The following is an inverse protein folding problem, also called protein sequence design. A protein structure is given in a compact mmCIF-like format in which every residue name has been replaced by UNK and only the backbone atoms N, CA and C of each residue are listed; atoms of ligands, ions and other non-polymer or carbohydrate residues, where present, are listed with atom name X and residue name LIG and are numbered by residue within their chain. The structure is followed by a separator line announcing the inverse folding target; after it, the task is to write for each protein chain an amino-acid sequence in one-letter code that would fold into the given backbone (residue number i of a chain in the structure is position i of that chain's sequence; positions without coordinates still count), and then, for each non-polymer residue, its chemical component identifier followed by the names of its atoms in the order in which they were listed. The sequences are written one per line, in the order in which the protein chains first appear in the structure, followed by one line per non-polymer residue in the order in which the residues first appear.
data_IF_716556841647
#
_entry.id   IF_716556841647
#
_cell.length_a   1.000
_cell.length_b   1.000
_cell.length_c   1.000
_cell.angle_alpha   90.00
_cell.angle_beta   90.00
_cell.angle_gamma   90.00
#
_symmetry.space_group_name_H-M   'P 1'
#
loop_
_entity.id
_entity.type
_entity.pdbx_description
1 polymer ?
#
# COMPACT_ATOMS: atom_id res chain seq x y z
N UNK A 1 -13.72 0.29 -14.58
CA UNK A 1 -12.15 0.67 -13.68
C UNK A 1 -11.94 1.53 -12.71
N UNK A 2 -12.54 1.05 -11.51
CA UNK A 2 -12.31 1.85 -9.96
C UNK A 2 -11.58 1.13 -9.27
N UNK A 3 -10.48 1.79 -8.80
CA UNK A 3 -9.62 1.83 -7.48
C UNK A 3 -9.81 1.99 -6.54
N UNK A 4 -10.06 1.00 -5.53
CA UNK A 4 -10.19 1.48 -3.85
C UNK A 4 -8.91 1.50 -3.20
N UNK A 5 -8.71 2.40 -2.29
CA UNK A 5 -7.75 2.18 -1.06
C UNK A 5 -8.91 2.11 0.14
N UNK A 6 -8.69 1.08 0.82
CA UNK A 6 -9.30 1.19 2.22
C UNK A 6 -8.68 0.76 3.73
N UNK A 7 -8.74 0.82 4.35
CA UNK A 7 -7.81 0.27 5.50
C UNK A 7 -7.91 1.17 6.99
N UNK A 8 -7.30 0.60 7.89
CA UNK A 8 -7.26 1.49 9.32
C UNK A 8 -5.75 1.62 9.15
N UNK A 9 -5.01 3.05 9.97
CA UNK A 9 -4.30 3.16 10.43
C UNK A 9 -4.18 3.88 12.17
N UNK A 10 -2.84 4.21 12.40
CA UNK A 10 -2.50 4.72 13.66
C UNK A 10 -2.83 5.89 13.91
N UNK A 11 -4.05 6.37 12.93
CA UNK A 11 -4.79 7.69 13.05
C UNK A 11 -6.41 7.31 13.35
N UNK A 12 -6.57 6.95 12.70
CA UNK A 12 -8.32 6.30 12.63
C UNK A 12 -8.17 4.50 14.13
N UNK A 13 -7.20 4.14 13.90
CA UNK A 13 -7.46 3.20 15.28
C UNK A 13 -6.53 2.94 15.64
N UNK A 14 -6.95 2.71 17.25
CA UNK A 14 -5.75 2.16 18.46
C UNK A 14 -5.06 1.01 18.14
N UNK A 15 -4.05 0.48 18.73
CA UNK A 15 -3.30 -0.48 18.81
C UNK A 15 -4.37 -1.56 19.14
N UNK A 16 -5.08 -1.64 19.98
CA UNK A 16 -6.25 -2.94 20.20
C UNK A 16 -7.39 -3.15 18.75
N UNK A 17 -7.15 -2.16 18.07
CA UNK A 17 -7.87 -2.55 16.78
C UNK A 17 -6.99 -3.15 15.86
N UNK A 18 -5.82 -2.13 15.56
CA UNK A 18 -4.41 -2.81 14.98
C UNK A 18 -4.52 -4.00 14.67
N UNK A 19 -4.31 -4.74 15.91
CA UNK A 19 -3.61 -6.02 16.58
C UNK A 19 -4.57 -6.77 15.62
N UNK A 20 -5.81 -6.58 15.93
CA UNK A 20 -7.29 -7.47 15.44
C UNK A 20 -7.21 -7.70 14.02
N UNK A 21 -7.20 -6.25 13.15
CA UNK A 21 -7.05 -6.14 11.63
C UNK A 21 -5.79 -6.60 11.31
N UNK A 22 -4.66 -7.17 11.85
CA UNK A 22 -3.14 -7.14 11.35
C UNK A 22 -3.41 -8.88 10.69
N UNK A 23 -2.95 -8.82 9.17
CA UNK A 23 -2.87 -10.41 8.64
C UNK A 23 -1.25 -10.76 8.75
N UNK A 24 -0.91 -11.51 9.05
CA UNK A 24 0.20 -12.75 9.20
C UNK A 24 0.76 -13.01 7.74
N UNK A 25 1.81 -13.31 7.49
CA UNK A 25 2.51 -13.61 6.57
C UNK A 25 2.18 -14.77 5.94
N UNK A 26 1.76 -15.63 6.64
CA UNK A 26 1.40 -16.91 6.30
C UNK A 26 -0.34 -16.81 5.79
N UNK A 27 -1.32 -16.30 6.50
CA UNK A 27 -2.35 -15.69 5.89
C UNK A 27 -2.64 -14.88 4.74
N UNK A 28 -1.60 -14.36 4.22
CA UNK A 28 -1.68 -13.23 3.26
C UNK A 28 -1.84 -13.46 2.06
N UNK A 29 -1.02 -14.64 1.17
CA UNK A 29 -2.16 -15.23 0.22
C UNK A 29 -3.45 -16.08 0.08
N UNK A 30 -3.87 -16.67 0.84
CA UNK A 30 -5.57 -16.98 1.31
C UNK A 30 -6.16 -16.05 1.33
N UNK A 31 -5.65 -14.83 2.47
CA UNK A 31 -6.55 -13.76 2.44
C UNK A 31 -6.52 -12.82 0.88
N UNK A 32 -5.35 -12.48 0.39
CA UNK A 32 -5.98 -11.96 -1.21
C UNK A 32 -6.76 -12.77 -2.25
N UNK A 33 -6.40 -14.19 -2.40
CA UNK A 33 -7.56 -15.06 -3.08
C UNK A 33 -9.06 -15.22 -2.24
N UNK A 34 -9.28 -14.87 -1.42
CA UNK A 34 -10.60 -14.81 -0.53
C UNK A 34 -11.23 -13.28 -0.76
N UNK A 35 -10.49 -12.55 -0.80
CA UNK A 35 -10.55 -11.20 -0.97
C UNK A 35 -11.46 -10.86 -2.85
N UNK A 36 -10.49 -11.47 -3.41
CA UNK A 36 -10.92 -11.25 -4.82
C UNK A 36 -12.08 -12.46 -5.36
N UNK A 37 -12.14 -13.47 -4.70
CA UNK A 37 -13.40 -13.87 -4.84
C UNK A 37 -15.15 -14.00 -3.90
N UNK A 38 -14.69 -13.19 -3.10
CA UNK A 38 -15.88 -12.81 -2.07
C UNK A 38 -16.52 -11.59 -2.82
N UNK A 39 -15.65 -10.63 -2.64
CA UNK A 39 -15.51 -9.22 -2.87
C UNK A 39 -15.65 -8.73 -4.81
N UNK A 40 -15.81 -9.77 -5.48
CA UNK A 40 -15.81 -9.53 -7.11
C UNK A 40 -14.60 -8.79 -7.42
N UNK A 41 -13.87 -8.43 -6.86
CA UNK A 41 -12.33 -7.73 -7.24
C UNK A 41 -11.51 -8.73 -8.41
N UNK A 42 -11.25 -7.54 -9.44
CA UNK A 42 -10.09 -8.34 -10.20
C UNK A 42 -8.82 -8.19 -9.95
N UNK A 43 -8.34 -7.25 -8.98
CA UNK A 43 -7.07 -7.17 -8.81
C UNK A 43 -6.90 -6.89 -6.95
N UNK A 44 -6.14 -7.41 -6.52
CA UNK A 44 -5.88 -6.64 -4.97
C UNK A 44 -4.69 -6.79 -4.45
N UNK A 45 -4.04 -6.09 -3.42
CA UNK A 45 -2.87 -6.52 -2.47
C UNK A 45 -2.95 -6.25 -1.21
N UNK A 46 -2.38 -6.24 -0.55
CA UNK A 46 -2.89 -6.01 1.32
C UNK A 46 -1.50 -6.09 1.97
N UNK A 47 -1.50 -4.42 2.13
CA UNK A 47 -0.42 -3.54 3.25
C UNK A 47 -0.95 -4.53 4.35
N UNK A 48 0.01 -4.83 5.28
CA UNK A 48 -0.47 -4.95 6.65
C UNK A 48 1.27 -4.76 7.58
N UNK A 49 1.00 -3.76 8.64
CA UNK A 49 2.17 -3.73 9.28
C UNK A 49 1.89 -3.06 10.33
N UNK A 50 2.51 -2.96 11.38
CA UNK A 50 2.46 -2.61 12.68
C UNK A 50 1.58 -0.95 13.06
N UNK A 51 1.33 -0.50 12.19
CA UNK A 51 0.83 1.12 11.76
C UNK A 51 -0.81 0.84 10.79
N UNK A 52 -0.86 0.01 9.96
CA UNK A 52 -1.73 0.13 8.84
C UNK A 52 -1.95 -1.32 8.52
N UNK A 53 -3.14 -1.31 8.41
CA UNK A 53 -3.98 -2.38 7.40
C UNK A 53 -4.70 -2.23 6.57
N UNK A 54 -4.43 -2.04 5.10
CA UNK A 54 -4.65 -1.69 4.08
C UNK A 54 -4.74 -2.59 2.74
N UNK A 55 -6.21 -2.70 2.37
CA UNK A 55 -6.48 -3.36 0.99
C UNK A 55 -6.49 -2.47 -0.39
N UNK A 56 -5.65 -2.39 -1.13
CA UNK A 56 -5.52 -1.99 -2.41
C UNK A 56 -6.51 -2.87 -3.55
N UNK A 57 -7.49 -2.05 -3.74
CA UNK A 57 -8.60 -3.10 -4.95
C UNK A 57 -8.57 -2.22 -6.53
N UNK A 58 -8.60 -3.43 -7.26
CA UNK A 58 -9.77 -2.32 -8.82
C UNK A 58 -10.24 -3.61 -8.85
N UNK A 59 -11.90 -3.09 -8.84
CA UNK A 59 -13.11 -3.35 -9.78
C UNK A 59 -13.64 -2.70 -10.94
N UNK A 60 -14.69 -3.44 -11.69
CA UNK A 60 -15.41 -2.95 -12.63
C UNK A 60 -16.50 -1.66 -11.43
N UNK A 61 -16.92 -2.16 -10.44
CA UNK A 61 -18.06 -1.73 -9.82
C UNK A 61 -17.02 -1.21 -8.30
N UNK A 62 -17.44 -0.02 -7.89
CA UNK A 62 -16.66 -0.30 -6.22
C UNK A 62 -17.73 -0.32 -5.37
N UNK A 63 -17.32 -1.60 -5.03
CA UNK A 63 -18.63 -2.03 -3.85
C UNK A 63 -18.15 -2.30 -1.79
N UNK A 64 -17.47 -0.71 -1.57
CA UNK A 64 -16.99 -0.71 -0.79
C UNK A 64 -17.62 -1.12 0.43
N UNK A 65 -18.61 -1.22 0.33
CA UNK A 65 -19.69 -2.15 2.05
C UNK A 65 -19.60 -3.78 1.77
N UNK A 66 -19.10 -3.90 0.50
CA UNK A 66 -18.77 -5.25 0.37
C UNK A 66 -17.06 -5.60 0.99
N UNK A 67 -16.75 -4.97 0.35
CA UNK A 67 -15.16 -5.22 1.13
C UNK A 67 -15.17 -4.75 2.51
N UNK A 68 -15.52 -3.87 2.94
CA UNK A 68 -15.63 -3.77 4.69
C UNK A 68 -16.53 -5.01 5.77
N UNK A 69 -17.26 -5.49 4.66
CA UNK A 69 -18.30 -6.45 5.36
C UNK A 69 -16.89 -7.93 5.26
N UNK A 70 -16.44 -7.76 3.82
CA UNK A 70 -15.03 -8.90 3.91
C UNK A 70 -14.50 -9.14 5.01
N UNK A 71 -13.55 -7.86 5.22
CA UNK A 71 -12.63 -7.44 6.36
C UNK A 71 -13.15 -7.71 7.49
N UNK A 72 -14.66 -6.94 8.25
CA UNK A 72 -15.19 -7.39 9.55
C UNK A 72 -14.87 -8.92 9.79
N UNK A 73 -15.66 -9.60 8.63
CA UNK A 73 -16.29 -11.08 8.45
C UNK A 73 -14.60 -11.94 9.03
N UNK A 74 -13.77 -11.61 8.24
CA UNK A 74 -12.19 -12.01 8.06
C UNK A 74 -11.87 -12.07 9.48
N UNK A 75 -11.54 -10.78 10.16
CA UNK A 75 -11.15 -10.74 11.58
C UNK A 75 -12.20 -10.85 12.54
N UNK A 76 -13.03 -11.53 12.57
CA UNK A 76 -14.63 -12.05 13.67
C UNK A 76 -14.72 -10.16 13.83
N UNK A 77 -14.86 -9.13 13.45
CA UNK A 77 -15.17 -7.73 14.08
C UNK A 77 -16.05 -7.35 14.14
N UNK A 78 -16.92 -6.68 14.85
CA UNK A 78 -18.43 -6.09 14.11
C UNK A 78 -18.42 -4.94 12.96
N UNK A 79 -18.90 -5.07 11.96
CA UNK A 79 -18.95 -4.27 10.68
C UNK A 79 -18.68 -2.67 11.55
N UNK A 80 -19.87 -2.52 12.45
CA UNK A 80 -20.09 -0.94 13.24
C UNK A 80 -18.47 -0.73 13.35
N UNK A 81 -17.77 -1.36 14.28
CA UNK A 81 -16.78 -1.20 14.64
C UNK A 81 -15.39 -0.73 13.64
N UNK A 82 -15.60 -1.71 12.74
CA UNK A 82 -14.60 -1.30 11.81
C UNK A 82 -14.88 -0.26 10.85
N UNK A 83 -16.53 0.51 10.75
CA UNK A 83 -16.69 1.53 9.94
C UNK A 83 -16.47 2.57 10.52
N UNK A 84 -16.37 2.78 12.29
CA UNK A 84 -16.20 3.77 12.57
C UNK A 84 -14.22 4.08 12.44
N UNK A 85 -13.46 3.21 12.20
CA UNK A 85 -12.28 3.50 12.45
C UNK A 85 -12.10 3.47 10.81
N UNK A 86 -12.42 3.09 9.83
CA UNK A 86 -11.56 2.91 8.47
C UNK A 86 -12.05 3.90 7.42
N UNK A 87 -11.09 4.22 6.92
CA UNK A 87 -11.01 5.28 5.62
C UNK A 87 -11.12 4.14 4.42
N UNK A 88 -11.72 5.45 3.28
CA UNK A 88 -11.83 4.67 1.89
C UNK A 88 -11.49 6.08 0.99
N UNK A 89 -10.24 5.50 0.45
CA UNK A 89 -10.63 6.48 -0.68
C UNK A 89 -10.53 5.79 -2.12
N UNK A 90 -11.20 6.65 -3.26
CA UNK A 90 -11.14 6.12 -4.54
C UNK A 90 -10.62 6.62 -5.09
N UNK A 91 -10.62 6.11 -6.69
CA UNK A 91 -10.19 6.87 -8.26
C UNK A 91 -9.28 7.20 -7.42
N UNK A 92 -8.98 8.14 -8.22
CA UNK A 92 -7.34 9.35 -7.60
C UNK A 92 -7.15 9.55 -6.48
N UNK A 93 -8.22 9.62 -5.55
CA UNK A 93 -7.76 9.89 -3.65
C UNK A 93 -7.27 8.08 -3.76
N UNK A 94 -7.58 7.22 -4.73
CA UNK A 94 -6.97 6.14 -3.76
C UNK A 94 -5.69 5.66 -4.24
N UNK A 95 -5.33 6.22 -5.60
CA UNK A 95 -4.16 6.38 -6.44
C UNK A 95 -3.03 7.43 -5.53
N UNK A 96 -3.43 8.84 -5.07
CA UNK A 96 -2.75 9.29 -4.19
C UNK A 96 -2.37 8.87 -3.26
N UNK A 97 -3.31 8.12 -2.46
CA UNK A 97 -3.45 8.04 -1.14
C UNK A 97 -1.91 7.03 -0.99
N UNK A 98 -1.88 5.88 -1.80
CA UNK A 98 -0.94 4.78 -2.19
C UNK A 98 0.40 5.19 -2.23
N UNK A 99 0.70 6.92 -3.79
CA UNK A 99 1.85 7.20 -3.40
C UNK A 99 1.85 7.88 -2.40
N UNK A 100 1.37 8.66 -1.75
CA UNK A 100 1.66 9.44 -0.33
C UNK A 100 2.24 8.04 0.32
N UNK A 101 1.40 6.98 0.95
CA UNK A 101 1.84 5.90 1.87
C UNK A 101 3.57 5.30 1.43
N UNK A 102 3.58 5.42 -0.01
CA UNK A 102 5.12 4.30 0.02
C UNK A 102 6.05 5.82 -0.32
N UNK A 103 5.62 7.38 -0.27
CA UNK A 103 6.59 7.62 -0.03
C UNK A 103 6.91 8.39 1.77
N UNK A 104 6.61 7.52 2.86
CA UNK A 104 6.01 8.18 3.82
C UNK A 104 5.41 8.93 4.24
N UNK A 105 4.70 10.28 3.72
CA UNK A 105 4.03 11.07 3.96
C UNK A 105 2.72 10.81 4.80
N UNK A 106 2.29 9.59 5.22
CA UNK A 106 1.38 9.11 5.58
C UNK A 106 1.75 7.79 6.52
N UNK A 107 3.29 7.92 6.86
CA UNK A 107 3.83 7.13 7.74
C UNK A 107 3.66 7.72 9.33
N UNK A 108 3.59 7.41 10.72
CA UNK A 108 3.62 7.91 12.14
C UNK A 108 5.11 8.65 11.74
N UNK A 109 6.11 8.08 11.65
CA UNK A 109 7.36 8.95 11.21
C UNK A 109 7.94 9.72 9.71
N UNK A 110 7.22 10.77 9.64
CA UNK A 110 7.50 11.21 7.98
C UNK A 110 8.73 11.01 6.96
N UNK A 111 8.48 10.48 6.08
CA UNK A 111 9.21 9.80 5.40
C UNK A 111 10.27 8.60 5.80
N UNK A 112 9.71 7.83 6.71
CA UNK A 112 10.09 6.43 7.16
C UNK A 112 10.67 5.61 5.93
N UNK A 113 11.69 5.54 5.89
CA UNK A 113 12.21 4.37 4.71
C UNK A 113 11.36 2.84 4.69
N UNK A 114 11.26 2.50 6.03
CA UNK A 114 10.68 1.10 5.71
C UNK A 114 9.03 1.34 5.46
N UNK A 115 8.55 1.41 5.52
CA UNK A 115 7.34 1.83 4.38
C UNK A 115 6.99 1.42 3.15
N UNK A 116 8.26 1.83 2.29
CA UNK A 116 8.33 1.82 0.61
C UNK A 116 8.86 0.01 1.08
N UNK A 117 9.39 -0.66 1.35
CA UNK A 117 10.03 -1.95 1.24
C UNK A 117 9.20 -3.21 1.34
N UNK A 118 8.14 -2.36 2.68
CA UNK A 118 7.13 -3.31 3.26
C UNK A 118 6.31 -3.16 1.85
N UNK A 119 5.60 -1.94 1.17
CA UNK A 119 4.85 -1.85 -0.35
C UNK A 119 5.54 -2.76 -1.26
N UNK A 120 6.60 -2.64 -1.16
CA UNK A 120 7.46 -3.97 -2.08
C UNK A 120 7.10 -5.43 -2.21
N UNK A 121 7.26 -5.61 -0.81
CA UNK A 121 6.77 -7.25 -0.08
C UNK A 121 5.60 -7.51 -0.22
N UNK A 122 4.62 -6.48 -0.02
CA UNK A 122 3.23 -6.81 -0.05
C UNK A 122 2.71 -6.83 -1.67
N UNK A 123 3.30 -6.02 -2.76
CA UNK A 123 3.59 -6.59 -4.02
C UNK A 123 4.07 -7.64 -4.71
N UNK A 124 5.06 -8.33 -3.56
CA UNK A 124 5.54 -9.36 -4.18
C UNK A 124 4.90 -10.50 -3.90
N UNK A 125 4.07 -10.21 -2.92
CA UNK A 125 2.96 -11.21 -1.95
C UNK A 125 1.90 -11.83 -3.08
N UNK A 126 1.75 -10.14 -3.36
CA UNK A 126 0.19 -9.98 -4.06
C UNK A 126 0.58 -10.96 -5.81
N UNK A 127 1.63 -10.69 -6.11
CA UNK A 127 1.81 -11.69 -7.29
C UNK A 127 2.08 -12.79 -6.99
N UNK A 128 2.87 -13.49 -5.89
CA UNK A 128 2.76 -15.11 -6.01
C UNK A 128 1.12 -15.42 -5.38
N UNK A 129 0.25 -14.57 -5.27
CA UNK A 129 -1.06 -15.45 -4.95
C UNK A 129 -2.31 -14.90 -6.30
N UNK A 130 -1.50 -14.16 -7.42
CA UNK A 130 -1.67 -14.62 -8.78
C UNK A 130 -3.07 -13.30 -8.49
N UNK A 131 -3.01 -12.38 -7.40
CA UNK A 131 -4.04 -11.09 -7.40
C UNK A 131 -4.01 -9.99 -7.86
N UNK A 132 -2.34 -9.57 -8.66
CA UNK A 132 -1.87 -8.54 -9.45
C UNK A 132 -1.92 -8.49 -10.87
N UNK A 133 -2.76 -7.65 -11.44
CA UNK A 133 -3.43 -7.60 -12.88
C UNK A 133 -2.85 -6.61 -13.41
N UNK A 134 -3.29 -6.11 -14.67
CA UNK A 134 -2.38 -5.24 -15.67
C UNK A 134 -2.53 -3.71 -15.08
N UNK A 135 -3.32 -3.36 -14.36
CA UNK A 135 -3.57 -2.29 -13.57
C UNK A 135 -3.35 -1.83 -11.89
N UNK A 136 -3.10 -3.14 -11.06
CA UNK A 136 -2.69 -2.63 -10.09
C UNK A 136 -1.04 -2.27 -10.12
N UNK A 137 -0.67 -3.57 -11.24
CA UNK A 137 0.82 -3.30 -11.74
C UNK A 137 1.58 -2.44 -11.90
N UNK A 138 0.69 -1.49 -12.78
CA UNK A 138 0.99 -0.14 -13.31
C UNK A 138 0.88 0.70 -12.01
N UNK A 139 -0.18 0.51 -11.46
CA UNK A 139 -0.46 1.68 -10.22
C UNK A 139 0.83 1.53 -9.62
N UNK A 140 1.59 0.19 -8.85
CA UNK A 140 2.63 -0.13 -8.15
C UNK A 140 3.94 0.49 -8.74
N UNK A 141 3.95 0.51 -9.77
CA UNK A 141 5.51 0.52 -10.75
C UNK A 141 5.29 2.18 -10.54
N UNK A 142 4.06 3.09 -10.93
CA UNK A 142 3.98 4.56 -11.17
C UNK A 142 4.35 4.43 -9.32
N UNK A 143 3.52 4.32 -8.31
CA UNK A 143 4.02 4.93 -6.89
C UNK A 143 5.71 4.40 -6.53
N UNK A 144 5.82 3.37 -7.07
CA UNK A 144 7.63 2.98 -6.87
C UNK A 144 8.49 3.80 -7.56
N UNK A 145 8.31 4.56 -8.49
CA UNK A 145 8.92 5.55 -9.38
C UNK A 145 8.57 6.65 -8.45
N UNK A 146 7.10 7.44 -8.68
CA UNK A 146 7.37 8.84 -7.52
C UNK A 146 7.46 8.94 -6.27
N UNK A 147 7.43 8.01 -5.15
CA UNK A 147 8.01 7.72 -3.96
C UNK A 147 9.90 7.52 -4.26
N UNK A 148 10.31 7.28 -5.20
CA UNK A 148 11.83 6.80 -4.98
C UNK A 148 12.22 8.53 -5.72
N UNK A 149 11.42 9.28 -6.71
CA UNK A 149 11.30 10.86 -6.60
C UNK A 149 11.25 11.72 -5.49
N UNK A 150 10.51 11.63 -4.99
CA UNK A 150 10.24 12.18 -3.62
C UNK A 150 11.60 12.04 -2.79
N UNK A 151 11.84 11.00 -2.57
CA UNK A 151 13.21 10.47 -1.75
C UNK A 151 14.25 10.64 -2.24
N UNK A 152 14.35 11.54 -3.43
CA UNK A 152 15.41 11.50 -3.88
C UNK A 152 15.99 13.20 -3.97
N UNK A 153 14.65 13.89 -4.67
CA UNK A 153 14.53 15.17 -4.67
C UNK A 153 13.92 15.85 -3.92
N UNK A 154 13.48 15.68 -2.52
CA UNK A 154 13.40 16.46 -1.55
C UNK A 154 13.98 15.98 0.03
N UNK A 155 14.21 16.37 0.96
CA UNK A 155 14.85 16.83 2.23
C UNK A 155 14.13 15.33 2.91
N UNK A 156 13.03 14.91 1.95
CA UNK A 156 12.29 13.59 3.16
C UNK A 156 13.14 12.36 3.44
N UNK A 157 13.94 12.15 2.33
CA UNK A 157 14.80 11.20 2.24
C UNK A 157 15.98 11.16 3.31
N UNK A 158 16.25 12.42 3.80
CA UNK A 158 17.52 12.92 4.40
C UNK A 158 17.48 12.64 5.85
N UNK A 159 18.06 11.71 6.56
CA UNK A 159 18.24 11.54 8.16
C UNK A 159 16.56 10.75 8.61
N UNK A 160 16.15 9.85 8.39
CA UNK A 160 14.50 9.54 8.32
C UNK A 160 14.93 9.39 10.45
N UNK A 161 14.22 10.34 10.64
CA UNK A 161 13.80 9.58 11.79
C UNK A 161 12.71 8.11 11.92
N UNK A 162 13.26 6.84 12.58
CA UNK A 162 12.54 5.92 12.72
C UNK A 162 11.76 5.63 13.73
N UNK A 163 10.81 4.71 14.16
CA UNK A 163 10.41 4.30 15.47
C UNK A 163 11.32 3.49 15.77
N UNK A 164 12.22 3.09 15.59
CA UNK A 164 13.97 2.49 16.02
C UNK A 164 14.79 4.02 16.80
N UNK A 165 14.87 4.99 16.05
CA UNK A 165 15.33 6.14 16.71
C UNK A 165 14.83 6.61 17.75
N UNK A 166 13.50 6.10 17.62
CA UNK A 166 12.71 7.20 18.72
C UNK A 166 12.55 6.30 20.03
N UNK A 167 12.81 5.40 19.72
CA UNK A 167 12.76 4.25 20.99
C UNK A 167 14.08 4.28 21.62
N UNK A 168 15.11 4.21 20.95
CA UNK A 168 17.12 4.49 21.28
C UNK A 168 16.65 6.36 21.59
N UNK A 169 15.83 7.28 21.73
CA UNK A 169 16.23 9.07 21.86
C UNK A 169 15.39 8.60 23.40
N UNK A 170 14.33 7.98 23.49
CA UNK A 170 13.90 7.82 24.89
C UNK A 170 14.40 7.26 25.76
N UNK A 171 15.27 6.17 25.33
CA UNK A 171 15.95 5.41 26.19
C UNK A 171 17.26 6.36 26.60
N UNK A 172 17.86 7.30 25.85
CA UNK A 172 18.60 8.23 26.36
C UNK A 172 18.30 9.40 27.34
N UNK A 173 17.40 9.53 26.94
CA UNK A 173 16.78 10.53 28.13
C UNK A 173 16.56 9.77 30.06
N UNK A 174 16.21 8.70 29.90
CA UNK A 174 15.60 7.60 30.91
C UNK A 174 17.27 7.64 31.58
N UNK A 175 18.20 6.92 30.51
CA UNK A 175 19.55 6.57 31.27
C UNK A 175 20.42 7.67 30.94
N UNK A 176 21.68 7.70 32.25
CA UNK A 176 22.35 9.16 32.19
C UNK A 176 23.42 8.62 31.04
N UNK A 177 24.23 7.19 31.24
CA UNK A 177 24.67 6.49 30.66
C UNK A 177 24.84 5.65 29.81
N UNK A 178 24.54 5.11 28.67
CA UNK A 178 24.33 4.26 27.96
C UNK A 178 25.33 3.17 27.66
N UNK A 179 26.18 3.87 27.81
CA UNK A 179 27.31 3.14 27.79
C UNK A 179 27.57 0.87 28.49
N UNK A 180 26.81 1.70 29.61
CA UNK A 180 26.59 0.85 30.89
C UNK A 180 25.71 -0.22 31.09
N UNK A 181 25.02 0.07 29.97
CA UNK A 181 23.19 -0.27 30.02
C UNK A 181 23.16 -1.68 29.28
N UNK A 182 22.68 -2.60 29.64
CA UNK A 182 22.94 -3.98 28.22
C UNK A 182 21.08 -4.22 27.50
N UNK A 183 21.35 -3.74 26.95
CA UNK A 183 20.51 -4.23 25.48
C UNK A 183 19.47 -5.58 25.08
N UNK A 184 18.37 -5.86 25.56
CA UNK A 184 17.92 -7.12 25.10
C UNK A 184 17.11 -6.42 23.98
N UNK A 185 16.93 -7.28 22.78
CA UNK A 185 16.31 -7.17 21.54
C UNK A 185 15.56 -8.67 21.46
N UNK A 186 14.40 -8.08 20.96
CA UNK A 186 13.64 -9.29 20.93
C UNK A 186 13.02 -9.18 19.13
N UNK A 187 13.60 -10.28 18.03
CA UNK A 187 12.79 -9.91 16.97
C UNK A 187 14.68 -9.71 16.27
N UNK A 188 14.59 -10.39 14.68
CA UNK A 188 15.67 -10.25 14.26
C UNK A 188 14.90 -9.83 12.44
N UNK A 189 14.21 -8.81 12.57
CA UNK A 189 13.42 -8.02 11.56
C UNK A 189 14.36 -6.69 11.22
N UNK A 190 14.11 -5.90 10.44
CA UNK A 190 14.55 -5.02 9.83
C UNK A 190 14.61 -3.56 10.55
N UNK A 191 13.49 -3.58 11.66
CA UNK A 191 13.04 -2.78 12.62
C UNK A 191 14.40 -2.69 13.99
N UNK A 192 14.17 -4.30 13.97
CA UNK A 192 15.33 -4.40 15.28
C UNK A 192 16.89 -4.73 14.58
N UNK A 193 17.34 -4.85 13.54
CA UNK A 193 18.80 -4.16 13.10
C UNK A 193 18.38 -2.84 13.40
N UNK A 194 17.71 -1.54 12.88
CA UNK A 194 17.88 -0.35 13.16
C UNK A 194 17.99 -0.40 14.66
N UNK A 195 17.35 -0.54 15.62
CA UNK A 195 17.79 -0.37 16.92
C UNK A 195 18.60 -0.85 17.41
N UNK A 196 18.98 -2.22 17.03
CA UNK A 196 20.68 -2.04 17.23
C UNK A 196 21.97 -1.60 16.70
N UNK A 197 22.02 -0.77 15.50
CA UNK A 197 22.34 0.10 14.88
C UNK A 197 22.49 1.47 15.70
N UNK A 198 21.64 1.80 15.87
CA UNK A 198 21.36 3.03 16.61
C UNK A 198 21.83 2.56 18.01
N UNK A 199 21.40 1.71 19.06
CA UNK A 199 21.96 1.55 20.48
C UNK A 199 24.08 1.41 20.33
N UNK A 200 24.04 0.70 19.05
CA UNK A 200 25.34 0.61 19.12
C UNK A 200 26.66 1.83 18.75
N UNK A 201 25.24 3.18 17.78
CA UNK A 201 26.66 4.16 17.67
C UNK A 201 26.06 4.91 18.76
N UNK A 202 25.10 4.64 19.68
CA UNK A 202 25.28 5.39 20.67
C UNK A 202 26.20 5.24 21.97
N UNK A 203 26.78 3.57 21.40
CA UNK A 203 27.87 3.55 22.29
C UNK A 203 27.47 2.25 23.74
N UNK A 204 26.50 1.63 23.61
CA UNK A 204 25.49 0.42 23.66
C UNK A 204 26.69 -0.80 23.76
N UNK A 205 27.43 -1.06 24.45
CA UNK A 205 28.37 -2.42 24.25
C UNK A 205 27.79 -3.71 24.36
N UNK A 206 27.08 -3.74 25.49
CA UNK A 206 26.13 -5.08 26.10
C UNK A 206 25.11 -5.25 25.08
N UNK A 207 24.83 -5.92 23.94
CA UNK A 207 23.88 -5.95 23.29
C UNK A 207 23.33 -6.88 22.89
N UNK A 208 22.51 -8.18 23.42
CA UNK A 208 21.53 -9.44 23.04
C UNK A 208 20.25 -9.34 21.90
N UNK A 209 20.87 -10.17 21.34
CA UNK A 209 19.87 -10.51 19.95
C UNK A 209 19.08 -11.85 20.70
N UNK A 210 17.55 -12.01 20.63
CA UNK A 210 16.86 -12.91 20.94
C UNK A 210 15.97 -13.48 19.64
N UNK A 211 15.97 -14.52 19.03
CA UNK A 211 15.26 -14.70 18.13
C UNK A 211 14.61 -16.42 17.77
N UNK A 212 13.42 -16.68 17.26
CA UNK A 212 12.54 -18.15 17.29
C UNK A 212 14.12 -18.65 16.72
N UNK A 213 14.49 -18.17 15.84
CA UNK A 213 15.71 -18.99 14.93
C UNK A 213 16.57 -18.12 15.45
N UNK A 214 17.79 -19.09 15.93
CA UNK A 214 19.22 -18.41 16.38
C UNK A 214 20.05 -17.98 15.31
N UNK A 215 20.14 -18.94 13.93
CA UNK A 215 20.61 -18.64 12.96
C UNK A 215 20.73 -16.67 12.33
N UNK A 216 19.27 -16.29 12.37
CA UNK A 216 18.67 -15.40 12.21
C UNK A 216 19.37 -14.14 13.29
N UNK A 217 18.92 -14.48 14.90
CA UNK A 217 19.58 -13.78 15.50
C UNK A 217 21.45 -13.50 15.15
N UNK A 218 21.97 -14.43 15.24
CA UNK A 218 23.09 -14.49 14.68
C UNK A 218 23.87 -13.69 13.92
N UNK A 219 23.32 -14.00 12.63
CA UNK A 219 23.34 -12.93 11.46
C UNK A 219 23.59 -11.19 11.86
N UNK A 220 22.39 -10.92 12.67
CA UNK A 220 22.24 -9.55 13.39
C UNK A 220 23.49 -9.77 13.79
N UNK A 221 23.67 -10.39 14.95
CA UNK A 221 24.23 -9.51 16.22
C UNK A 221 26.12 -9.75 15.87
N UNK A 222 26.33 -10.62 14.38
CA UNK A 222 27.89 -10.51 14.44
C UNK A 222 27.93 -8.93 13.81
N UNK A 223 26.92 -8.16 13.02
CA UNK A 223 27.09 -6.96 12.75
C UNK A 223 27.33 -5.96 14.06
N UNK A 224 27.56 -6.41 14.71
CA UNK A 224 27.40 -5.47 16.11
C UNK A 224 28.39 -5.86 17.37
N UNK A 225 28.89 -6.89 16.59
CA UNK A 225 29.55 -7.75 18.37
C UNK A 225 28.62 -8.47 19.32
N UNK A 226 27.09 -8.49 18.83
CA UNK A 226 26.57 -9.04 19.83
C UNK A 226 26.62 -10.17 20.00
N UNK A 227 25.25 -10.35 21.21
CA UNK A 227 25.48 -11.86 21.75
C UNK A 227 24.02 -12.81 20.83
N UNK A 228 23.57 -13.66 20.55
CA UNK A 228 22.55 -14.21 19.98
C UNK A 228 21.80 -15.35 20.53
N UNK A 229 20.89 -15.27 20.91
CA UNK A 229 20.41 -16.20 21.77
C UNK A 229 18.50 -16.58 21.39
N UNK A 230 18.40 -18.05 21.92
CA UNK A 230 16.72 -18.28 21.24
C UNK A 230 15.75 -17.56 22.54
N UNK A 231 14.47 -16.74 21.97
CA UNK A 231 13.36 -16.85 22.83
C UNK A 231 13.27 -17.62 24.23
N UNK A 232 13.56 -18.79 24.17
CA UNK A 232 13.99 -19.32 25.52
C UNK A 232 14.88 -19.19 26.16
N UNK A 233 15.75 -18.55 26.07
CA UNK A 233 16.91 -17.61 27.14
C UNK A 233 16.50 -16.17 27.39
N UNK A 234 15.29 -15.65 27.26
CA UNK A 234 14.51 -14.36 27.00
C UNK A 234 14.54 -14.03 28.84
N UNK A 235 13.94 -14.95 29.18
CA UNK A 235 14.74 -15.37 31.25
C UNK A 235 15.22 -15.00 31.54
N UNK A 236 16.42 -15.54 31.01
CA UNK A 236 17.38 -15.44 32.09
C UNK A 236 18.50 -13.96 31.69
N UNK A 237 18.08 -13.63 30.37
CA UNK A 237 19.11 -12.72 29.64
C UNK A 237 18.28 -10.95 30.31
N UNK A 238 16.91 -11.36 30.34
CA UNK A 238 16.52 -10.02 31.23
C UNK A 238 16.68 -9.77 32.34
N UNK A 239 17.18 -10.48 33.31
CA UNK A 239 17.53 -10.31 34.55
C UNK A 239 19.14 -9.57 34.25
N UNK A 240 19.57 -8.94 33.38
CA UNK A 240 20.70 -8.65 32.97
C UNK A 240 20.61 -6.95 32.19
N UNK A 241 19.23 -7.03 32.09
CA UNK A 241 19.52 -6.06 30.63
C UNK A 241 18.13 -5.06 31.28
N UNK A 242 18.68 -3.46 30.96
CA UNK A 242 18.24 -2.79 31.31
C UNK A 242 17.28 -2.09 30.13
N UNK A 243 17.57 -1.98 28.95
CA UNK A 243 16.82 -1.98 27.64
C UNK A 243 15.59 -2.91 27.20
N UNK A 244 14.77 -2.88 26.71
CA UNK A 244 14.25 -4.17 26.43
C UNK A 244 13.79 -3.58 25.17
N UNK A 245 13.82 -3.85 23.82
CA UNK A 245 12.96 -3.32 22.62
C UNK A 245 12.86 -4.63 21.94
N UNK A 246 11.41 -4.77 21.79
CA UNK A 246 10.76 -5.94 21.16
C UNK A 246 9.91 -5.40 19.90
N UNK A 247 10.23 -6.55 18.94
CA UNK A 247 9.68 -6.31 17.46
C UNK A 247 9.58 -7.20 16.40
N UNK A 248 8.66 -8.61 16.71
CA UNK A 248 8.44 -9.48 15.92
C UNK A 248 7.02 -9.85 15.19
N UNK A 249 6.84 -10.55 14.77
CA UNK A 249 5.18 -10.84 14.03
C UNK A 249 4.39 -11.80 14.94
N UNK A 250 5.17 -12.53 15.82
CA UNK A 250 3.96 -13.13 16.65
C UNK A 250 2.84 -12.81 17.07
N UNK A 251 1.85 -13.95 16.57
CA UNK A 251 0.37 -13.62 17.28
C UNK A 251 0.35 -13.62 18.57
N UNK A 252 1.00 -14.11 19.71
CA UNK A 252 0.97 -14.12 21.19
C UNK A 252 1.78 -13.46 21.48
N UNK A 253 1.57 -12.77 22.72
CA UNK A 253 3.02 -12.15 23.63
C UNK A 253 3.84 -13.20 23.85
N UNK A 254 5.15 -12.45 23.77
CA UNK A 254 6.47 -13.51 24.53
C UNK A 254 7.07 -13.09 25.43
N UNK A 255 6.42 -12.11 25.80
CA UNK A 255 7.31 -11.56 27.33
C UNK A 255 5.82 -11.36 28.28
N UNK A 256 5.39 -12.43 29.16
CA UNK A 256 3.94 -11.99 29.96
C UNK A 256 4.73 -11.27 31.24
N UNK A 257 4.06 -10.76 32.32
CA UNK A 257 3.85 -10.19 33.42
C UNK A 257 4.74 -11.13 34.46
N UNK A 258 4.05 -12.31 34.88
CA UNK A 258 4.89 -13.14 35.72
C UNK A 258 7.19 -13.53 35.50
N UNK A 259 7.35 -13.16 33.71
CA UNK A 259 8.36 -13.47 33.43
C UNK A 259 9.08 -12.41 33.86
N UNK A 260 9.07 -10.91 34.09
CA UNK A 260 9.03 -9.71 34.15
C UNK A 260 8.82 -9.34 35.86
N UNK A 261 8.46 -9.82 36.13
CA UNK A 261 8.14 -9.62 37.81
C UNK A 261 8.98 -10.69 38.56
N UNK A 262 9.64 -12.23 38.01
CA UNK A 262 10.86 -12.79 38.45
C UNK A 262 12.14 -12.24 38.24
N UNK A 263 12.07 -11.67 36.89
CA UNK A 263 13.74 -11.09 37.00
C UNK A 263 13.53 -9.62 37.60
N UNK A 264 12.40 -8.93 37.88
CA UNK A 264 12.40 -7.82 38.68
C UNK A 264 12.94 -8.16 40.07
N UNK A 265 13.02 -9.11 40.62
CA UNK A 265 13.08 -9.88 42.11
C UNK A 265 14.75 -9.70 42.21
N UNK A 266 14.90 -10.54 40.81
CA UNK A 266 16.43 -10.90 40.92
C UNK A 266 17.07 -9.80 40.53
N UNK A 267 17.26 -8.82 39.94
CA UNK A 267 17.42 -7.51 39.57
C UNK A 267 17.53 -6.66 41.14
N UNK A 268 16.88 -7.33 41.98
CA UNK A 268 16.65 -6.26 43.14
C UNK A 268 15.98 -4.52 42.68
N UNK A 269 14.83 -5.18 42.15
CA UNK A 269 13.92 -4.26 41.54
C UNK A 269 14.70 -2.69 40.95
N UNK A 270 15.93 -3.12 40.20
CA UNK A 270 16.48 -1.79 39.24
C UNK A 270 15.64 -1.97 37.96
N UNK A 271 15.30 -0.78 38.01
CA UNK A 271 14.23 -0.73 36.83
C UNK A 271 14.50 -0.96 35.69
N UNK A 272 13.99 -0.93 34.56
CA UNK A 272 13.96 -1.90 32.94
C UNK A 272 12.96 -0.95 32.21
N UNK A 273 13.51 -0.38 30.78
CA UNK A 273 12.94 0.28 30.30
C UNK A 273 12.18 -0.50 28.73
N UNK A 274 11.47 -0.57 28.56
CA UNK A 274 11.06 -1.53 27.88
C UNK A 274 10.01 -0.92 26.36
N UNK A 275 10.23 -1.38 24.94
CA UNK A 275 9.48 -0.75 23.71
C UNK A 275 9.03 -2.01 23.31
N UNK A 276 7.66 -2.05 22.93
CA UNK A 276 6.99 -2.78 22.26
C UNK A 276 6.60 -2.24 20.91
N UNK A 277 7.34 -2.43 20.12
CA UNK A 277 7.03 -2.17 18.49
C UNK A 277 6.25 -2.77 17.51
N UNK A 278 5.89 -4.27 18.40
CA UNK A 278 5.49 -5.57 17.30
C UNK A 278 3.72 -4.84 17.21
N UNK A 279 2.74 -5.34 16.33
CA UNK A 279 1.62 -5.49 16.45
C UNK A 279 1.34 -6.74 15.58
N UNK A 280 0.37 -7.83 16.19
CA UNK A 280 0.33 -7.56 17.66
C UNK A 280 1.44 -7.65 18.15
N UNK A 281 0.80 -7.02 19.54
CA UNK A 281 2.02 -6.71 21.14
C UNK A 281 2.89 -7.87 21.39
N UNK A 282 4.03 -7.78 21.53
CA UNK A 282 4.62 -8.50 22.14
C UNK A 282 5.22 -9.07 23.65
N UNK A 283 4.75 -7.91 23.96
CA UNK A 283 4.64 -7.85 25.67
C UNK A 283 3.64 -7.40 26.47
N UNK A 284 2.82 -8.16 27.34
CA UNK A 284 1.54 -8.29 27.21
C UNK A 284 0.96 -6.80 28.47
N UNK A 285 0.45 -6.05 27.89
CA UNK A 285 0.10 -4.57 28.74
C UNK A 285 0.01 -4.55 30.09
N UNK A 286 -0.24 -6.13 31.05
CA UNK A 286 -0.06 -5.79 32.43
C UNK A 286 1.62 -5.76 32.85
N UNK A 287 2.47 -5.69 32.13
CA UNK A 287 3.73 -5.61 32.44
C UNK A 287 4.06 -4.11 32.46
N UNK A 288 3.23 -3.23 32.45
CA UNK A 288 3.43 -1.56 32.54
C UNK A 288 3.03 -1.25 34.19
N UNK A 289 2.22 -2.30 34.75
CA UNK A 289 1.38 -2.06 35.85
C UNK A 289 2.49 -2.09 36.82
N UNK A 290 3.75 -3.14 36.95
CA UNK A 290 4.92 -3.01 37.43
C UNK A 290 5.75 -1.44 38.06
N UNK A 291 5.88 -1.54 38.91
CA UNK A 291 6.14 -0.17 39.74
C UNK A 291 8.23 -0.13 39.18
N UNK A 292 8.72 -0.86 38.75
CA UNK A 292 9.88 -0.56 38.60
C UNK A 292 10.41 -1.02 36.64
N UNK A 293 8.96 -0.80 36.03
CA UNK A 293 8.84 -1.06 34.58
C UNK A 293 8.37 0.41 33.72
N UNK A 294 9.28 0.65 33.05
CA UNK A 294 8.68 1.54 31.89
C UNK A 294 8.34 1.44 30.48
N UNK A 295 7.06 0.78 30.77
CA UNK A 295 6.61 0.00 29.42
C UNK A 295 6.45 0.98 28.17
N UNK A 296 6.45 0.97 26.85
CA UNK A 296 6.07 1.85 26.32
C UNK A 296 5.70 1.26 24.46
N UNK A 297 4.76 1.43 24.15
CA UNK A 297 4.11 0.85 22.80
C UNK A 297 4.45 2.05 21.79
N UNK A 298 4.42 1.62 20.66
CA UNK A 298 4.25 2.22 19.22
C UNK A 298 4.00 3.35 19.08
N UNK A 299 2.64 3.48 19.46
CA UNK A 299 1.97 4.80 19.73
C UNK A 299 2.43 5.65 20.90
N UNK A 300 2.84 5.19 21.99
CA UNK A 300 4.01 6.38 22.88
C UNK A 300 5.03 6.74 22.43
N UNK A 301 5.76 6.32 21.51
CA UNK A 301 6.66 7.16 20.69
C UNK A 301 6.15 8.33 19.97
N UNK A 302 4.95 8.08 19.52
CA UNK A 302 4.85 9.87 18.66
C UNK A 302 5.46 10.99 19.47
N UNK A 303 5.18 11.08 20.91
CA UNK A 303 5.20 12.17 21.07
C UNK A 303 6.73 12.65 20.99
N UNK A 304 7.72 11.84 20.87
CA UNK A 304 9.19 12.03 20.68
C UNK A 304 9.40 12.33 19.23
N UNK A 305 8.83 11.98 18.71
CA UNK A 305 8.74 12.17 17.00
C UNK A 305 8.13 13.30 16.29
N UNK A 306 7.12 13.95 16.62
CA UNK A 306 6.49 14.99 16.64
C UNK A 306 7.60 16.62 17.38
N UNK A 307 8.35 16.49 17.81
CA UNK A 307 9.27 17.85 17.83
C UNK A 307 10.38 17.71 16.49
N UNK A 308 10.40 16.78 16.11
CA UNK A 308 11.35 16.84 14.88
C UNK A 308 10.24 16.54 13.69
N UNK A 309 8.87 16.46 13.55
CA UNK A 309 8.12 17.26 12.67
C UNK A 309 7.78 18.73 12.32
N UNK A 310 8.32 19.10 13.04
CA UNK A 310 8.22 21.08 12.83
C UNK A 310 9.80 21.05 11.58
N UNK A 311 10.40 20.44 11.63
CA UNK A 311 11.46 20.78 10.98
C UNK A 311 11.51 20.34 9.48
N UNK A 312 10.66 19.75 8.88
CA UNK A 312 10.51 18.89 8.01
C UNK A 312 9.24 19.48 7.12
N UNK A 313 8.33 20.39 7.85
CA UNK A 313 7.35 20.72 7.18
C UNK A 313 7.46 21.20 5.70
N UNK A 314 8.50 21.99 5.34
CA UNK A 314 8.73 22.34 4.33
C UNK A 314 9.04 21.23 3.30
N UNK A 315 9.79 20.11 3.43
CA UNK A 315 10.01 19.02 2.88
C UNK A 315 9.02 18.26 2.58
N UNK A 316 8.08 18.46 3.43
CA UNK A 316 6.45 17.12 3.40
C UNK A 316 6.03 18.33 1.92
N UNK A 317 6.22 19.34 2.06
CA UNK A 317 4.90 20.29 0.75
C UNK A 317 5.43 19.60 -0.45
N UNK A 318 7.05 19.77 -0.51
CA UNK A 318 7.65 19.58 -1.89
C UNK A 318 7.10 18.26 -1.85
N UNK A 319 7.04 17.24 -1.54
CA UNK A 319 6.62 16.00 -1.24
C UNK A 319 5.15 15.89 -1.67
N UNK A 320 4.98 16.68 -1.19
CA UNK A 320 2.88 16.53 -1.37
C UNK A 320 2.98 16.35 -3.16
N UNK A 321 3.31 17.49 -3.34
CA UNK A 321 3.42 18.78 -4.72
C UNK A 321 4.10 17.32 -5.63
N UNK A 322 5.02 16.84 -5.59
CA UNK A 322 5.32 15.64 -6.47
C UNK A 322 4.63 14.56 -6.09
N UNK A 323 4.28 13.75 -5.02
CA UNK A 323 2.85 13.14 -5.32
C UNK A 323 1.25 13.35 -6.00
N UNK A 324 0.83 14.77 -6.10
CA UNK A 324 -0.23 15.51 -6.98
C UNK A 324 0.43 15.15 -8.06
N UNK A 325 1.29 15.48 -8.60
CA UNK A 325 2.21 15.45 -10.23
C UNK A 325 2.19 13.81 -10.58
N UNK A 326 2.31 13.15 -9.66
CA UNK A 326 2.68 11.57 -10.17
C UNK A 326 1.54 11.05 -10.08
N UNK A 327 0.41 11.15 -9.43
CA UNK A 327 -0.90 10.67 -9.15
C UNK A 327 -1.91 11.13 -10.52
N UNK A 328 -1.77 12.33 -10.72
CA UNK A 328 -2.40 13.18 -11.85
C UNK A 328 -2.06 12.43 -13.33
N UNK A 329 -0.85 12.49 -13.25
CA UNK A 329 0.50 11.53 -14.41
C UNK A 329 -0.04 10.24 -14.51
N UNK A 330 -0.13 9.31 -13.63
CA UNK A 330 -0.75 8.11 -13.91
C UNK A 330 -2.24 8.26 -14.20
N UNK A 331 -3.05 9.16 -13.81
CA UNK A 331 -4.53 8.93 -14.26
C UNK A 331 -4.66 9.49 -15.07
N UNK A 332 -3.83 10.33 -16.12
CA UNK A 332 -3.94 10.87 -17.53
C UNK A 332 -3.33 9.19 -18.15
N UNK A 333 -2.84 8.43 -18.80
CA UNK A 333 -1.97 7.53 -18.82
C UNK A 333 -3.30 6.39 -18.65
N UNK A 334 -3.83 6.65 -17.76
CA UNK A 334 -4.16 5.48 -17.07
C UNK A 334 -5.94 5.96 -18.66
N UNK A 335 -6.22 6.76 -18.56
CA UNK A 335 -7.46 7.49 -19.58
C UNK A 335 -7.06 7.45 -20.95
N UNK A 336 -5.50 7.39 -21.45
CA UNK A 336 -5.07 7.40 -22.21
C UNK A 336 -5.49 6.07 -23.11
N UNK A 337 -5.11 4.94 -21.77
CA UNK A 337 -4.67 3.40 -22.09
C UNK A 337 -6.25 2.84 -22.66
N UNK A 338 -7.38 3.54 -22.01
CA UNK A 338 -9.04 3.19 -22.10
C UNK A 338 -9.27 4.10 -23.32
N UNK A 339 -8.92 4.88 -23.37
CA UNK A 339 -9.39 5.07 -25.18
C UNK A 339 -8.41 4.88 -26.54
N UNK A 340 -7.32 3.95 -25.92
CA UNK A 340 -6.53 3.11 -26.92
C UNK A 340 -7.48 1.70 -27.02
N UNK A 341 -7.97 1.29 -26.35
CA UNK A 341 -8.49 -0.33 -26.11
C UNK A 341 -10.26 0.05 -26.51
N UNK A 342 -10.72 1.17 -26.62
CA UNK A 342 -11.72 1.55 -27.83
C UNK A 342 -11.39 1.85 -29.14
N UNK A 343 -10.37 2.36 -28.96
CA UNK A 343 -9.68 2.65 -30.99
C UNK A 343 -9.37 1.37 -31.57
N UNK A 344 -8.95 0.59 -30.68
CA UNK A 344 -8.40 -0.89 -31.32
C UNK A 344 -9.68 -1.59 -31.55
N UNK A 345 -10.60 -2.02 -30.54
CA UNK A 345 -12.12 -3.02 -30.94
C UNK A 345 -12.27 -1.92 -31.86
N UNK A 346 -12.55 -0.31 -32.20
CA UNK A 346 -13.32 -0.16 -33.25
C UNK A 346 -12.47 -0.14 -34.85
N UNK A 347 -11.41 -0.23 -35.23
CA UNK A 347 -10.39 -0.41 -36.07
C UNK A 347 -10.68 -2.01 -36.56
N UNK A 348 -10.89 -3.13 -35.28
CA UNK A 348 -10.83 -4.45 -35.36
C UNK A 348 -12.48 -4.86 -36.43
N UNK A 349 -12.91 -3.84 -35.70
CA UNK A 349 -14.91 -3.91 -36.22
C UNK A 349 -14.92 -3.29 -37.51
N UNK A 350 -14.07 -2.27 -37.76
CA UNK A 350 -14.56 -1.58 -39.66
C UNK A 350 -13.40 -2.56 -40.49
N UNK A 351 -12.25 -3.39 -39.90
CA UNK A 351 -11.69 -4.08 -40.88
C UNK A 351 -12.10 -5.50 -41.01
N UNK A 352 -13.05 -5.67 -39.79
CA UNK A 352 -14.35 -6.82 -40.00
C UNK A 352 -15.32 -6.93 -41.54
N UNK A 353 -15.93 -5.29 -41.53
CA UNK A 353 -16.80 -4.76 -42.30
C UNK A 353 -16.12 -4.66 -43.89
N UNK A 354 -14.68 -4.45 -43.52
CA UNK A 354 -14.30 -4.37 -45.21
C UNK A 354 -14.17 -5.49 -45.39
N UNK A 355 -13.27 -6.63 -44.87
CA UNK A 355 -12.94 -7.83 -45.55
C UNK A 355 -14.67 -8.31 -45.85
N UNK A 356 -15.64 -8.11 -45.41
CA UNK A 356 -16.96 -9.26 -45.26
C UNK A 356 -17.08 -8.45 -46.92
N UNK A 357 -17.37 -7.08 -47.13
CA UNK A 357 -17.96 -6.36 -48.26
C UNK A 357 -16.32 -6.96 -49.59
N UNK A 358 -15.98 -6.73 -49.23
CA UNK A 358 -14.42 -7.50 -49.82
C UNK A 358 -14.47 -8.70 -50.61
N UNK A 359 -15.16 -9.41 -49.42
CA UNK A 359 -15.77 -11.21 -49.90
C UNK A 359 -16.99 -11.33 -50.92
N UNK A 360 -17.89 -10.04 -50.86
CA UNK A 360 -18.65 -9.77 -51.55
C UNK A 360 -18.32 -9.47 -52.94
N UNK A 361 -18.11 -8.74 -53.17
CA UNK A 361 -17.58 -8.17 -54.33
C UNK A 361 -16.21 -9.05 -55.10
N UNK A 362 -15.44 -9.37 -54.64
CA UNK A 362 -14.97 -10.85 -54.92
C UNK A 362 -16.30 -12.01 -55.73
N UNK A 363 -17.22 -12.26 -55.03
CA UNK A 363 -17.89 -13.17 -55.66
C UNK A 363 -18.49 -12.85 -56.59
N UNK A 364 -19.05 -11.59 -56.64
CA UNK A 364 -19.88 -11.03 -57.71
C UNK A 364 -18.99 -11.05 -58.64
N UNK A 365 -17.41 -10.33 -58.70
CA UNK A 365 -16.67 -10.53 -60.04
C UNK A 365 -16.51 -11.57 -60.65
N UNK A 366 -16.33 -13.13 -59.80
CA UNK A 366 -16.67 -14.58 -60.11
C UNK A 366 -17.55 -14.55 -60.86
N UNK A 367 -18.96 -14.11 -60.56
CA UNK A 367 -20.24 -14.32 -61.05
C UNK A 367 -20.25 -13.80 -62.75
N UNK A 368 -18.93 -12.92 -62.96
CA UNK A 368 -19.58 -12.12 -64.24
C UNK A 368 -20.55 -10.79 -64.05
N UNK A 369 -19.87 -9.95 -62.60
CA UNK A 369 -20.18 -8.70 -62.76
C UNK A 369 -19.56 -7.78 -63.06
N UNK A 370 -19.29 -6.46 -63.71
CA UNK A 370 -18.29 -5.70 -64.16
C UNK A 370 -17.88 -4.67 -63.35
N UNK A 371 -16.43 -4.58 -63.15
CA UNK A 371 -15.69 -3.82 -62.25
C UNK A 371 -16.24 -2.82 -61.95
N UNK A 372 -16.93 -1.77 -62.72
CA UNK A 372 -17.49 -0.91 -62.34
C UNK A 372 -18.86 -0.89 -61.68
N UNK A 373 -19.71 -1.88 -61.94
CA UNK A 373 -20.83 -2.24 -60.33
C UNK A 373 -20.42 -2.72 -59.52
N UNK A 374 -19.25 -3.47 -59.36
CA UNK A 374 -18.83 -3.78 -58.33
C UNK A 374 -18.25 -3.23 -57.46
N UNK A 375 -17.37 -2.31 -57.79
CA UNK A 375 -16.67 -1.48 -57.03
C UNK A 375 -17.44 -0.36 -56.72
N UNK A 376 -18.86 0.21 -57.34
CA UNK A 376 -20.09 1.31 -57.13
C UNK A 376 -20.49 0.36 -55.37
N UNK A 377 -21.03 -0.81 -56.11
CA UNK A 377 -21.21 -1.73 -54.81
C UNK A 377 -20.90 -1.84 -53.47
N UNK A 378 -19.08 -2.22 -53.80
CA UNK A 378 -18.29 -2.41 -52.56
C UNK A 378 -18.23 -0.73 -51.45
N UNK A 379 -17.95 0.42 -52.36
CA UNK A 379 -17.76 1.88 -51.69
C UNK A 379 -19.42 2.28 -51.21
N UNK A 380 -20.62 1.66 -51.78
CA UNK A 380 -21.57 2.08 -51.28
C UNK A 380 -21.81 1.08 -50.02
N UNK A 381 -21.61 -0.35 -49.84
CA UNK A 381 -21.76 -0.76 -49.08
C UNK A 381 -20.92 -1.08 -47.47
N UNK A 382 -19.58 -0.88 -48.13
CA UNK A 382 -18.92 -0.21 -46.68
C UNK A 382 -19.28 0.92 -46.28
N UNK A 383 -19.55 1.68 -47.00
CA UNK A 383 -20.06 3.43 -46.48
C UNK A 383 -21.20 3.38 -45.31
N UNK A 384 -22.05 2.32 -46.04
CA UNK A 384 -23.83 2.56 -45.40
C UNK A 384 -22.81 1.64 -43.99
N UNK A 385 -22.40 0.38 -44.08
CA UNK A 385 -22.16 -0.39 -42.94
C UNK A 385 -21.06 0.39 -41.57
N UNK A 386 -20.36 1.18 -42.10
CA UNK A 386 -19.78 1.53 -41.39
C UNK A 386 -20.36 2.71 -40.77
N UNK A 387 -21.74 3.68 -41.08
CA UNK A 387 -22.66 4.59 -40.51
C UNK A 387 -23.36 4.15 -39.61
N UNK A 388 -24.11 2.74 -40.22
CA UNK A 388 -25.05 2.18 -39.45
C UNK A 388 -25.12 2.09 -38.45
N UNK A 389 -24.13 1.48 -37.42
CA UNK A 389 -24.38 1.62 -36.12
C UNK A 389 -24.12 3.35 -35.49
N UNK A 390 -23.22 3.70 -35.68
CA UNK A 390 -23.06 5.08 -34.95
C UNK A 390 -24.41 5.91 -35.38
N UNK A 391 -25.26 6.28 -36.43
CA UNK A 391 -26.17 6.79 -37.05
C UNK A 391 -27.53 6.04 -36.23
N UNK A 392 -27.52 5.20 -35.62
CA UNK A 392 -28.53 4.65 -34.75
C UNK A 392 -28.51 4.97 -33.66
N UNK A 393 -27.45 4.96 -33.08
CA UNK A 393 -26.86 5.26 -31.54
C UNK A 393 -27.20 6.92 -31.35
N UNK A 394 -26.73 7.68 -32.20
CA UNK A 394 -27.02 9.01 -32.21
C UNK A 394 -28.64 9.27 -32.09
N UNK A 395 -29.40 8.44 -32.93
CA UNK A 395 -30.84 8.85 -33.01
C UNK A 395 -31.22 8.18 -31.79
N UNK A 396 -30.63 7.14 -30.88
CA UNK A 396 -31.41 6.75 -29.83
C UNK A 396 -30.88 7.72 -28.83
N UNK A 397 -29.72 8.11 -29.12
CA UNK A 397 -29.53 9.00 -27.61
C UNK A 397 -30.15 10.87 -27.92
N UNK A 398 -30.38 10.81 -29.21
CA UNK A 398 -31.05 12.09 -29.40
C UNK A 398 -32.59 11.92 -28.85
N UNK A 399 -33.39 11.14 -29.34
CA UNK A 399 -34.61 10.56 -28.55
C UNK A 399 -34.42 10.32 -27.11
N UNK A 400 -33.38 10.30 -26.50
CA UNK A 400 -33.47 9.72 -24.83
C UNK A 400 -33.05 11.68 -24.50
N UNK A 401 -33.07 12.81 -25.39
CA UNK A 401 -32.82 14.13 -24.63
C UNK A 401 -31.23 14.00 -24.47
N UNK A 402 -30.44 13.14 -24.30
CA UNK A 402 -28.68 13.44 -24.34
C UNK A 402 -28.31 14.26 -25.47
N UNK A 403 -28.27 15.46 -25.36
CA UNK A 403 -27.54 16.87 -25.93
C UNK A 403 -26.42 16.62 -25.79
N UNK A 404 -25.54 16.69 -24.52
CA UNK A 404 -24.31 15.99 -24.01
C UNK A 404 -23.82 15.23 -25.06
N UNK A 405 -24.59 14.12 -25.38
CA UNK A 405 -23.92 12.99 -26.58
C UNK A 405 -23.74 13.24 -28.06
N UNK A 406 -24.76 14.32 -28.43
CA UNK A 406 -24.88 14.90 -29.38
C UNK A 406 -23.63 15.64 -29.95
N UNK A 407 -23.38 16.91 -29.02
CA UNK A 407 -21.72 17.69 -29.02
C UNK A 407 -20.87 16.94 -29.02
N UNK A 408 -20.72 15.87 -28.05
CA UNK A 408 -19.81 15.30 -28.53
C UNK A 408 -19.16 14.33 -29.46
N UNK A 409 -20.71 13.99 -30.47
CA UNK A 409 -20.71 13.61 -31.79
C UNK A 409 -20.36 14.12 -32.59
N UNK A 410 -20.51 15.58 -32.47
CA UNK A 410 -19.75 16.44 -33.23
C UNK A 410 -18.84 17.06 -33.66
N UNK A 411 -18.46 16.66 -32.22
CA UNK A 411 -16.72 17.01 -32.36
C UNK A 411 -15.61 15.50 -32.18
N UNK A 412 -16.33 14.66 -32.10
CA UNK A 412 -15.81 13.01 -32.15
C UNK A 412 -15.64 13.05 -34.08
N UNK A 413 -16.54 13.55 -34.81
CA UNK A 413 -16.50 13.47 -36.42
C UNK A 413 -16.27 14.36 -37.16
N UNK A 414 -15.71 15.94 -35.96
CA UNK A 414 -15.41 17.06 -37.03
C UNK A 414 -15.92 17.76 -38.12
N UNK A 415 -17.83 17.62 -36.78
CA UNK A 415 -18.35 18.45 -38.15
C UNK A 415 -18.97 19.75 -37.65
N UNK A 416 -18.12 20.28 -36.88
CA UNK A 416 -18.18 21.70 -36.64
C UNK A 416 -17.23 22.67 -37.73
N UNK A 417 -15.92 21.81 -38.43
CA UNK A 417 -15.51 22.30 -39.16
C UNK A 417 -15.51 22.90 -40.47
N UNK A 418 -16.65 22.19 -40.88
CA UNK A 418 -17.18 23.09 -42.48
C UNK A 418 -17.58 24.17 -42.25
N UNK A 419 -18.15 24.89 -41.35
CA UNK A 419 -18.84 26.10 -41.20
C UNK A 419 -18.11 26.96 -42.17
N UNK A 420 -16.96 27.49 -41.80
CA UNK A 420 -15.95 28.99 -42.03
C UNK A 420 -15.42 28.87 -43.21
N UNK A 421 -15.56 27.69 -44.30
CA UNK A 421 -14.51 27.74 -45.49
C UNK A 421 -15.84 27.87 -46.70
N UNK A 422 -17.40 28.73 -46.38
CA UNK A 422 -17.93 29.00 -47.92
C UNK A 422 -18.32 30.48 -47.52
N UNK A 423 -17.15 31.25 -46.69
CA UNK A 423 -17.80 32.69 -47.09
C UNK A 423 -16.62 33.78 -46.73
N UNK A 424 -15.77 32.94 -48.24
CA UNK A 424 -14.72 33.65 -49.40
C UNK A 424 -15.54 33.55 -50.46
#
# INVERSE_FOLDING_TARGET
MAFLALGINHKTASVAVRERVAFTPEQLVEALQQLCTLTNSREAAILSTCNRSELYIEQDLLEVEQVLRWLADYHQLSLDELRACAYVHQDDGAVRHMMRVASGLDSMVLGEPQIFGQLKSAYAVAREAGTIGPLLGRLFQATFSTAKQVRTDTAIGENPVSVAFAAVSLAKQIFSDLHRSQALLIGAGETISLVARHLHDQGVKRIVVANRTLERASQLAEQFGAHAVLLSEIPHELVNSDIVISSTASQLPILGKGAVERALKLRKHKPIFMVDIAVPRDIEPEVGELDDIYLYSVDDLHEVIEENLKSRQGAAQVAEDLVLVGAAEFMLRLRELAAVDVLKSYRQQAERLRDDELAKAQRLLANGATADEVLLQLARGLTNKLLHAPSVQLKKMSAAGRLDALAMAQELFALNEGADKNSQ
#
